data_IF_521965389002
#
_entry.id   IF_521965389002
#
_cell.length_a   1.000
_cell.length_b   1.000
_cell.length_c   1.000
_cell.angle_alpha   90.00
_cell.angle_beta   90.00
_cell.angle_gamma   90.00
#
_symmetry.space_group_name_H-M   'P 1'
#
loop_
_entity.id
_entity.type
_entity.pdbx_description
1 polymer ?
#
# COMPACT_ATOMS: atom_id res chain seq x y z
N UNK A 1 -60.86 -35.22 17.20
CA UNK A 1 -61.86 -35.20 15.93
C UNK A 1 -61.19 -33.86 14.98
N UNK A 2 -61.10 -33.70 14.18
CA UNK A 2 -60.70 -33.07 13.18
C UNK A 2 -60.66 -30.98 13.49
N UNK A 3 -60.18 -30.49 13.62
CA UNK A 3 -59.93 -28.99 12.57
C UNK A 3 -58.60 -28.33 11.94
N UNK A 4 -58.19 -27.88 11.22
CA UNK A 4 -56.83 -27.84 10.56
C UNK A 4 -56.61 -25.95 11.22
N UNK A 5 -55.59 -26.19 11.19
CA UNK A 5 -55.25 -24.24 11.03
C UNK A 5 -55.17 -23.31 9.67
N UNK A 6 -55.89 -22.10 9.86
CA UNK A 6 -56.12 -21.19 8.86
C UNK A 6 -54.56 -20.53 8.68
N UNK A 7 -54.00 -20.54 7.49
CA UNK A 7 -54.12 -19.45 6.36
C UNK A 7 -53.26 -18.29 6.79
N UNK A 8 -52.26 -18.00 6.29
CA UNK A 8 -50.87 -17.34 5.67
C UNK A 8 -51.56 -16.26 5.42
N UNK A 9 -51.36 -14.86 5.48
CA UNK A 9 -51.42 -13.63 4.19
C UNK A 9 -50.14 -13.34 3.71
N UNK A 10 -49.88 -13.18 2.34
CA UNK A 10 -49.70 -13.28 1.35
C UNK A 10 -49.36 -11.47 0.99
N UNK A 11 -48.60 -10.87 1.59
CA UNK A 11 -47.98 -9.73 1.27
C UNK A 11 -47.41 -8.90 -0.23
N UNK A 12 -48.10 -7.80 -0.43
CA UNK A 12 -48.34 -7.43 -2.08
C UNK A 12 -46.99 -6.90 -3.18
N UNK A 13 -46.78 -7.06 -4.10
CA UNK A 13 -46.20 -6.05 -4.89
C UNK A 13 -45.85 -4.97 -4.81
N UNK A 14 -44.89 -3.87 -4.88
CA UNK A 14 -44.83 -2.44 -4.92
C UNK A 14 -43.70 -2.51 -6.13
N UNK A 15 -44.28 -2.16 -7.21
CA UNK A 15 -43.87 -1.63 -8.32
C UNK A 15 -44.29 -0.18 -8.26
N UNK A 16 -43.01 0.75 -7.92
CA UNK A 16 -43.08 2.50 -8.52
C UNK A 16 -42.78 2.18 -9.57
N UNK A 17 -43.48 3.14 -10.60
CA UNK A 17 -43.31 3.54 -11.93
C UNK A 17 -42.63 4.84 -11.78
N UNK A 18 -41.78 5.43 -12.38
CA UNK A 18 -41.14 6.29 -12.96
C UNK A 18 -41.65 7.05 -13.75
N UNK A 19 -42.50 8.24 -13.83
CA UNK A 19 -43.57 8.87 -15.01
C UNK A 19 -42.37 10.55 -15.74
N UNK A 20 -41.84 9.83 -16.72
CA UNK A 20 -41.07 10.75 -17.97
C UNK A 20 -41.97 11.83 -17.57
N UNK A 21 -41.69 13.48 -17.86
CA UNK A 21 -41.91 14.39 -17.99
C UNK A 21 -41.80 15.03 -19.08
N UNK A 22 -41.61 14.62 -20.67
CA UNK A 22 -41.37 15.48 -21.46
C UNK A 22 -41.85 16.78 -21.87
N UNK A 23 -40.71 17.80 -21.85
CA UNK A 23 -41.48 19.07 -22.29
C UNK A 23 -40.19 19.32 -23.37
N UNK A 24 -41.33 19.40 -24.33
CA UNK A 24 -40.39 20.57 -26.06
C UNK A 24 -40.34 21.39 -26.05
N UNK A 25 -39.26 22.10 -26.00
CA UNK A 25 -39.14 23.65 -26.18
C UNK A 25 -38.43 23.35 -27.63
N UNK A 26 -38.99 24.45 -28.96
CA UNK A 26 -38.37 24.40 -29.86
C UNK A 26 -37.80 25.45 -29.76
N UNK A 27 -37.04 26.06 -30.82
CA UNK A 27 -36.20 26.89 -31.85
C UNK A 27 -35.27 28.10 -31.17
N UNK A 28 -33.78 27.83 -31.57
CA UNK A 28 -33.34 28.92 -32.22
C UNK A 28 -32.67 29.98 -31.62
N UNK A 29 -31.21 30.02 -31.72
CA UNK A 29 -30.76 30.78 -32.62
C UNK A 29 -29.15 30.60 -32.21
N UNK A 30 -28.58 30.46 -33.50
CA UNK A 30 -26.88 30.60 -33.64
C UNK A 30 -26.35 31.69 -33.43
N UNK A 31 -25.37 31.75 -32.37
CA UNK A 31 -24.57 32.66 -31.89
C UNK A 31 -23.04 31.87 -31.68
N UNK A 32 -22.05 32.53 -33.09
CA UNK A 32 -20.72 32.14 -32.79
C UNK A 32 -20.10 32.66 -32.23
N UNK A 33 -19.35 32.23 -30.66
CA UNK A 33 -18.06 32.87 -30.32
C UNK A 33 -16.92 32.54 -30.08
N UNK A 34 -15.95 33.28 -31.10
CA UNK A 34 -14.96 33.51 -31.11
C UNK A 34 -14.17 33.34 -29.87
N UNK A 35 -13.26 32.25 -28.89
CA UNK A 35 -13.00 32.82 -27.91
C UNK A 35 -10.92 32.91 -28.31
N UNK A 36 -10.55 34.07 -28.52
CA UNK A 36 -8.88 34.29 -28.67
C UNK A 36 -8.44 34.38 -27.04
N UNK A 37 -7.59 33.86 -27.05
CA UNK A 37 -6.58 33.64 -25.67
C UNK A 37 -6.41 35.78 -25.60
N UNK A 38 -5.86 35.75 -24.46
CA UNK A 38 -5.33 37.10 -23.64
C UNK A 38 -5.12 36.43 -22.79
N UNK A 39 -3.60 35.78 -22.31
CA UNK A 39 -2.51 35.55 -21.45
C UNK A 39 -2.09 37.07 -20.41
N UNK A 40 -2.81 37.25 -18.90
CA UNK A 40 -2.05 38.32 -18.46
C UNK A 40 -1.50 37.85 -17.27
N UNK A 41 -0.17 37.97 -17.38
CA UNK A 41 0.97 38.19 -16.42
C UNK A 41 0.60 39.10 -15.29
N UNK A 42 0.07 39.05 -14.23
CA UNK A 42 0.84 39.10 -12.99
C UNK A 42 0.15 38.82 -11.35
N UNK A 43 0.55 38.69 -10.80
CA UNK A 43 0.60 38.46 -9.16
C UNK A 43 1.64 38.21 -8.28
N UNK A 44 2.35 38.82 -7.86
CA UNK A 44 3.13 38.77 -6.77
C UNK A 44 2.48 39.02 -5.05
N UNK A 45 3.12 37.90 -4.72
CA UNK A 45 2.27 37.98 -3.41
C UNK A 45 3.26 37.26 -2.57
N UNK A 46 3.48 38.02 -1.48
CA UNK A 46 4.57 36.73 -0.61
C UNK A 46 4.39 36.00 0.58
N UNK A 47 5.10 35.06 1.03
CA UNK A 47 5.07 34.16 2.27
C UNK A 47 4.35 35.49 3.41
N UNK A 48 4.24 35.17 4.88
CA UNK A 48 3.83 33.88 5.49
C UNK A 48 2.73 34.22 6.49
N UNK A 49 2.17 33.32 7.36
CA UNK A 49 2.08 32.24 7.94
C UNK A 49 1.01 32.98 9.24
N UNK A 50 0.70 32.33 10.26
CA UNK A 50 -0.14 31.87 11.50
C UNK A 50 -1.26 32.72 12.08
N UNK A 51 -2.33 32.19 12.03
CA UNK A 51 -3.07 31.64 13.65
C UNK A 51 -3.64 32.41 14.22
N UNK A 52 -5.17 32.70 14.62
CA UNK A 52 -5.76 32.93 15.44
C UNK A 52 -7.16 33.04 15.62
N UNK A 53 -7.66 31.34 16.12
CA UNK A 53 -8.86 31.79 16.68
C UNK A 53 -9.16 31.88 18.16
N UNK A 54 -9.92 33.28 18.52
CA UNK A 54 -10.74 32.41 19.53
C UNK A 54 -12.07 33.32 19.83
N UNK A 55 -13.35 32.80 20.59
CA UNK A 55 -14.24 33.61 20.35
C UNK A 55 -14.34 34.09 21.96
N UNK A 56 -15.59 34.98 22.00
CA UNK A 56 -15.66 35.21 23.06
C UNK A 56 -15.81 34.29 24.38
N UNK A 57 -15.70 35.33 25.69
CA UNK A 57 -16.25 35.40 27.04
C UNK A 57 -15.12 36.29 28.05
N UNK A 58 -16.09 37.46 28.36
CA UNK A 58 -16.61 37.78 29.65
C UNK A 58 -15.86 38.54 30.48
N UNK A 59 -16.33 39.38 31.07
CA UNK A 59 -15.29 40.15 32.15
C UNK A 59 -16.13 39.77 33.22
N UNK A 60 -14.73 39.32 33.93
CA UNK A 60 -14.76 38.95 35.66
C UNK A 60 -13.95 39.40 36.43
N UNK A 61 -14.48 40.43 37.11
CA UNK A 61 -13.02 41.00 38.03
C UNK A 61 -13.03 40.17 39.20
N UNK A 62 -11.81 39.94 39.71
CA UNK A 62 -11.41 39.14 40.74
C UNK A 62 -9.99 39.59 41.59
N UNK A 63 -10.04 40.42 42.58
CA UNK A 63 -8.51 40.34 43.75
C UNK A 63 -8.00 39.81 43.82
N UNK A 64 -6.77 39.39 43.82
CA UNK A 64 -5.92 38.80 44.14
C UNK A 64 -4.86 39.75 44.98
N UNK A 65 -4.49 39.89 46.17
CA UNK A 65 -3.21 40.41 47.02
C UNK A 65 -2.71 38.70 47.26
N UNK A 66 -1.37 39.45 47.85
CA UNK A 66 -0.37 38.28 48.73
C UNK A 66 0.69 37.96 47.78
N UNK A 67 1.80 39.17 48.49
CA UNK A 67 3.33 38.83 48.94
C UNK A 67 3.69 37.30 48.30
N UNK A 68 4.87 37.34 47.16
CA UNK A 68 5.97 36.64 48.02
C UNK A 68 7.17 37.31 47.60
N UNK A 69 8.01 37.10 48.18
CA UNK A 69 10.02 37.62 48.08
C UNK A 69 10.30 37.20 46.77
N UNK A 70 11.36 37.76 45.81
CA UNK A 70 12.10 36.68 45.58
C UNK A 70 13.51 37.71 45.50
N UNK A 71 14.31 37.01 45.77
CA UNK A 71 16.06 37.59 45.94
C UNK A 71 16.46 38.38 44.73
N UNK A 72 16.80 39.17 44.67
CA UNK A 72 17.94 40.15 43.90
C UNK A 72 18.80 39.46 44.03
N UNK A 73 19.69 38.40 43.01
CA UNK A 73 21.03 38.02 42.18
C UNK A 73 21.13 38.81 40.96
N UNK A 74 22.19 39.91 40.69
CA UNK A 74 22.46 40.21 39.17
C UNK A 74 23.62 39.55 39.30
N UNK A 75 23.57 38.96 37.99
CA UNK A 75 24.46 38.16 37.28
C UNK A 75 24.18 37.69 35.75
N UNK A 76 25.10 38.84 34.94
CA UNK A 76 24.84 38.69 33.95
C UNK A 76 25.33 37.52 33.20
N UNK A 77 24.80 36.66 32.17
CA UNK A 77 25.29 35.95 30.86
C UNK A 77 24.68 36.32 29.74
N UNK A 78 25.15 36.89 28.63
CA UNK A 78 24.97 36.71 27.57
C UNK A 78 24.82 35.44 26.72
N UNK A 79 23.63 34.90 26.25
CA UNK A 79 23.71 34.03 25.64
C UNK A 79 22.89 34.17 24.08
N UNK A 80 23.73 34.03 23.10
CA UNK A 80 23.64 34.22 21.19
C UNK A 80 22.28 33.26 21.07
N UNK A 81 21.35 33.77 20.85
CA UNK A 81 20.17 33.17 19.99
C UNK A 81 21.30 32.60 18.60
N UNK A 82 21.56 31.43 18.27
CA UNK A 82 21.62 30.75 17.31
C UNK A 82 20.30 29.99 16.57
N UNK A 83 19.82 30.87 16.00
CA UNK A 83 18.15 30.39 14.88
C UNK A 83 19.27 29.86 13.24
N UNK A 84 19.63 28.61 13.45
CA UNK A 84 20.03 27.91 12.50
C UNK A 84 20.41 25.99 12.21
N UNK A 85 19.08 25.63 12.36
CA UNK A 85 19.38 24.01 12.29
C UNK A 85 18.46 23.36 11.49
N UNK A 86 17.56 23.74 10.91
CA UNK A 86 16.91 22.90 10.01
C UNK A 86 17.24 23.11 8.82
N UNK A 87 18.31 24.11 7.81
CA UNK A 87 18.42 23.97 6.79
C UNK A 87 19.18 23.03 6.38
N UNK A 88 20.34 22.64 7.02
CA UNK A 88 21.79 21.81 6.36
C UNK A 88 21.86 20.09 6.46
N UNK A 89 20.75 19.70 6.57
CA UNK A 89 20.34 18.31 6.85
C UNK A 89 20.16 17.66 5.12
N UNK A 90 19.30 18.65 4.54
CA UNK A 90 18.77 18.15 3.26
C UNK A 90 19.99 18.30 2.22
N UNK A 91 21.00 19.03 2.58
CA UNK A 91 22.31 19.36 1.35
C UNK A 91 23.12 18.49 1.42
N UNK A 92 23.35 17.32 2.14
CA UNK A 92 24.34 16.55 3.01
C UNK A 92 23.93 15.13 2.04
N UNK A 93 22.84 14.45 2.21
CA UNK A 93 22.02 13.43 1.40
C UNK A 93 22.59 13.57 -0.16
N UNK A 94 22.14 14.58 -0.74
CA UNK A 94 22.45 14.82 -2.74
C UNK A 94 23.53 14.69 -2.91
N UNK A 95 24.69 15.21 -2.35
CA UNK A 95 26.17 14.93 -2.37
C UNK A 95 26.99 13.39 -2.28
N UNK A 96 26.69 12.55 -1.67
CA UNK A 96 27.19 11.67 -1.73
C UNK A 96 27.24 10.40 -2.75
N UNK A 97 26.90 11.18 -4.05
CA UNK A 97 26.31 9.72 -5.53
C UNK A 97 27.51 10.12 -6.64
N UNK A 98 28.41 10.67 -6.48
CA UNK A 98 30.10 10.75 -7.29
C UNK A 98 31.26 10.32 -6.32
N UNK A 99 31.47 9.14 -6.78
CA UNK A 99 32.62 8.34 -6.98
C UNK A 99 32.60 6.54 -6.59
N UNK A 100 32.76 5.52 -7.63
CA UNK A 100 32.37 4.69 -7.83
C UNK A 100 33.36 4.05 -6.80
N UNK A 101 33.82 3.15 -5.80
CA UNK A 101 34.61 1.93 -5.26
C UNK A 101 34.00 0.61 -6.08
N UNK A 102 35.07 -0.08 -6.43
CA UNK A 102 34.62 -1.33 -7.05
C UNK A 102 33.22 -2.02 -5.81
N UNK A 103 32.29 -2.24 -6.29
CA UNK A 103 31.88 -3.24 -5.54
C UNK A 103 32.08 -4.76 -5.05
N UNK A 104 32.14 -4.87 -4.06
CA UNK A 104 32.40 -6.71 -3.81
C UNK A 104 31.79 -7.51 -4.85
N UNK A 105 32.55 -8.68 -5.11
CA UNK A 105 31.72 -9.38 -5.65
C UNK A 105 31.05 -10.24 -5.06
N UNK A 106 29.25 -10.23 -5.60
CA UNK A 106 28.26 -10.95 -5.11
C UNK A 106 28.44 -12.59 -4.86
N UNK A 107 28.34 -12.95 -3.97
CA UNK A 107 28.87 -14.02 -3.37
C UNK A 107 26.96 -15.02 -3.88
N UNK A 108 27.20 -15.74 -4.24
CA UNK A 108 26.20 -16.91 -5.10
C UNK A 108 25.01 -16.85 -4.46
N UNK A 109 23.77 -16.53 -4.55
CA UNK A 109 22.37 -16.77 -3.80
C UNK A 109 22.52 -18.49 -3.26
N UNK A 110 22.33 -18.24 -2.27
CA UNK A 110 22.41 -19.69 -1.62
C UNK A 110 21.11 -20.39 -1.93
N UNK A 111 20.80 -21.07 -2.86
CA UNK A 111 19.16 -22.12 -3.29
C UNK A 111 18.82 -22.14 -2.19
N UNK A 112 17.67 -21.51 -1.68
CA UNK A 112 16.95 -22.49 -0.19
C UNK A 112 16.00 -23.19 -1.09
N UNK A 113 16.30 -24.85 -0.96
CA UNK A 113 14.92 -25.60 -1.44
C UNK A 113 14.37 -26.00 0.26
N UNK A 114 13.23 -25.89 -0.52
CA UNK A 114 12.05 -25.84 0.76
C UNK A 114 11.24 -27.31 0.52
N UNK A 115 11.70 -28.34 1.53
CA UNK A 115 10.73 -29.61 1.75
C UNK A 115 9.33 -29.28 1.71
N UNK A 116 8.59 -29.35 0.14
CA UNK A 116 7.25 -29.56 0.51
C UNK A 116 6.74 -30.57 1.28
N UNK A 117 6.14 -30.19 2.90
CA UNK A 117 5.28 -31.89 3.33
C UNK A 117 4.42 -32.00 2.96
N UNK A 118 4.54 -33.37 2.34
CA UNK A 118 3.06 -33.97 1.53
C UNK A 118 2.12 -33.93 2.37
N UNK A 119 0.94 -33.61 2.37
CA UNK A 119 -0.57 -33.15 2.91
C UNK A 119 -1.30 -33.99 3.73
N UNK A 120 -0.66 -35.27 3.40
CA UNK A 120 -1.69 -36.34 3.97
C UNK A 120 -1.34 -36.50 5.37
N UNK A 121 -2.34 -35.63 6.09
CA UNK A 121 -2.92 -36.45 7.56
C UNK A 121 -3.64 -35.10 8.31
N UNK A 122 -4.72 -35.20 8.26
CA UNK A 122 -5.86 -34.05 8.93
C UNK A 122 -6.11 -33.73 10.66
N UNK A 123 -4.80 -34.65 11.37
CA UNK A 123 -4.85 -34.15 12.76
C UNK A 123 -3.70 -33.15 13.12
N UNK A 124 -3.91 -32.28 12.24
CA UNK A 124 -3.07 -31.12 12.62
C UNK A 124 -3.65 -29.95 13.41
N UNK A 125 -3.62 -30.46 14.43
CA UNK A 125 -4.10 -29.62 15.89
C UNK A 125 -3.45 -29.22 16.94
N UNK A 126 -1.96 -29.01 16.32
CA UNK A 126 -0.95 -29.24 17.53
C UNK A 126 -0.10 -28.39 16.59
N UNK A 127 0.36 -26.99 16.67
CA UNK A 127 1.37 -26.24 17.35
C UNK A 127 1.16 -24.96 16.72
N UNK A 128 0.61 -24.50 15.68
CA UNK A 128 0.09 -23.07 15.89
C UNK A 128 -0.05 -22.20 17.20
N UNK A 129 -0.19 -22.68 18.34
CA UNK A 129 0.04 -21.80 19.39
C UNK A 129 1.08 -20.53 19.40
N UNK A 130 2.43 -20.71 18.94
CA UNK A 130 3.45 -19.84 19.57
C UNK A 130 3.53 -18.83 17.53
N UNK A 131 3.04 -19.26 16.74
CA UNK A 131 3.16 -18.39 15.51
C UNK A 131 2.61 -16.96 15.00
N UNK A 132 3.27 -16.08 15.28
CA UNK A 132 2.76 -14.67 15.15
C UNK A 132 3.26 -13.78 13.87
N UNK A 133 2.24 -12.78 13.73
CA UNK A 133 2.33 -12.13 12.47
C UNK A 133 2.83 -10.64 12.94
N UNK A 134 3.83 -10.05 12.85
CA UNK A 134 4.05 -8.31 13.09
C UNK A 134 3.65 -7.64 11.57
N UNK A 135 2.51 -7.19 11.94
CA UNK A 135 2.03 -6.51 10.71
C UNK A 135 2.79 -5.16 10.83
N UNK A 136 2.84 -4.41 9.56
CA UNK A 136 3.40 -3.09 9.72
C UNK A 136 3.00 -2.37 8.44
N UNK A 137 2.02 -1.46 8.34
CA UNK A 137 1.46 -0.75 7.27
C UNK A 137 2.44 0.22 6.39
N UNK A 138 2.54 0.40 5.54
CA UNK A 138 3.10 1.73 5.21
C UNK A 138 3.14 2.96 5.49
N UNK A 139 4.03 3.74 5.28
CA UNK A 139 3.94 5.24 5.64
C UNK A 139 3.29 5.87 4.52
N UNK A 140 2.91 7.37 4.78
CA UNK A 140 2.00 8.02 3.69
C UNK A 140 2.50 8.38 2.70
N UNK A 141 2.52 8.11 1.47
CA UNK A 141 2.55 8.36 0.06
C UNK A 141 2.01 9.77 -0.98
N UNK A 142 2.55 10.07 -1.87
CA UNK A 142 1.61 11.21 -2.84
C UNK A 142 0.70 10.55 -3.03
N UNK A 143 0.34 9.64 -3.18
CA UNK A 143 -1.38 9.31 -3.48
C UNK A 143 -2.34 9.45 -2.17
N UNK A 144 -2.04 9.05 -1.16
CA UNK A 144 -2.44 9.38 -0.44
C UNK A 144 -2.68 10.76 0.31
N UNK A 145 -1.94 11.58 -0.06
CA UNK A 145 -1.79 13.05 -0.09
C UNK A 145 -2.72 13.82 -0.98
N UNK A 146 -2.94 13.08 -2.71
CA UNK A 146 -3.68 13.61 -3.48
C UNK A 146 -4.95 12.98 -2.95
N UNK A 147 -5.36 11.83 -2.43
CA UNK A 147 -6.91 11.46 -2.21
C UNK A 147 -7.55 11.82 -0.99
N UNK A 148 -6.30 12.99 -0.11
CA UNK A 148 -7.40 13.54 0.99
C UNK A 148 -7.62 15.14 0.70
N UNK A 149 -7.23 15.26 -0.68
CA UNK A 149 -7.61 16.97 -1.45
C UNK A 149 -8.66 16.36 -2.31
N UNK A 150 -8.95 14.92 -2.69
CA UNK A 150 -10.28 14.42 -3.79
C UNK A 150 -10.96 13.29 -3.19
N UNK A 151 -12.18 13.03 -2.62
CA UNK A 151 -12.58 11.93 -2.07
C UNK A 151 -12.98 10.94 -3.99
N UNK A 152 -12.21 9.79 -2.86
CA UNK A 152 -11.94 8.51 -4.02
C UNK A 152 -13.17 8.33 -4.47
N UNK A 153 -13.49 8.22 -5.74
CA UNK A 153 -14.73 8.02 -6.19
C UNK A 153 -15.87 8.67 -6.43
N UNK A 154 -15.58 10.45 -6.03
CA UNK A 154 -16.16 11.34 -5.75
C UNK A 154 -16.84 11.94 -7.70
N UNK A 155 -17.48 12.86 -8.05
CA UNK A 155 -17.66 13.10 -9.23
C UNK A 155 -16.59 13.81 -10.17
N UNK A 156 -16.00 13.11 -10.94
CA UNK A 156 -15.03 13.96 -12.05
C UNK A 156 -13.33 13.33 -11.54
N UNK A 157 -13.53 12.46 -10.27
CA UNK A 157 -12.42 11.97 -9.64
C UNK A 157 -11.58 11.10 -10.65
N UNK A 158 -10.16 11.29 -11.01
CA UNK A 158 -9.24 10.67 -12.19
C UNK A 158 -7.70 10.38 -11.10
N UNK A 159 -7.34 9.52 -11.37
CA UNK A 159 -5.99 9.24 -11.26
C UNK A 159 -4.96 8.98 -12.73
N UNK A 160 -5.91 9.22 -13.87
CA UNK A 160 -5.07 9.74 -14.98
C UNK A 160 -4.56 10.95 -14.95
N UNK A 161 -2.86 10.73 -14.84
CA UNK A 161 -2.01 12.33 -14.64
C UNK A 161 -1.66 12.64 -16.20
N UNK A 162 -1.09 13.14 -16.53
CA UNK A 162 -0.33 13.72 -17.60
C UNK A 162 0.66 12.85 -17.84
N UNK A 163 1.53 12.86 -19.27
CA UNK A 163 2.53 11.86 -19.63
C UNK A 163 3.86 12.60 -18.95
N UNK A 164 3.82 13.77 -18.15
CA UNK A 164 5.08 14.10 -17.26
C UNK A 164 5.99 13.33 -16.52
N UNK A 165 7.32 13.21 -16.41
CA UNK A 165 7.96 12.31 -15.72
C UNK A 165 7.81 12.74 -13.97
N UNK A 166 7.30 13.89 -13.68
CA UNK A 166 6.83 14.28 -12.76
C UNK A 166 5.46 13.66 -11.77
N UNK A 167 4.61 13.69 -12.51
CA UNK A 167 3.33 12.86 -12.23
C UNK A 167 3.91 11.56 -12.24
N UNK A 168 4.56 10.56 -13.03
CA UNK A 168 4.52 9.46 -13.44
C UNK A 168 5.61 9.14 -11.71
N UNK A 169 6.68 9.69 -11.67
CA UNK A 169 7.60 9.31 -10.25
C UNK A 169 6.92 9.53 -9.43
N UNK A 170 5.58 10.28 -9.09
CA UNK A 170 4.73 10.53 -7.58
C UNK A 170 3.55 9.81 -7.95
N UNK A 171 3.08 9.19 -8.74
CA UNK A 171 1.62 8.61 -8.48
C UNK A 171 2.01 6.89 -8.85
N UNK A 172 2.72 6.70 -10.23
CA UNK A 172 2.59 5.24 -10.34
C UNK A 172 3.67 4.66 -9.16
N UNK A 173 3.39 3.42 -9.26
CA UNK A 173 4.68 3.08 -7.97
C UNK A 173 4.82 3.76 -6.89
N UNK A 174 3.38 4.51 -6.39
CA UNK A 174 3.69 6.06 -5.29
C UNK A 174 4.65 5.55 -4.19
N UNK A 175 5.61 6.07 -4.41
CA UNK A 175 6.72 6.39 -3.58
C UNK A 175 6.09 7.10 -1.78
N UNK A 176 6.73 7.18 -0.76
CA UNK A 176 6.41 8.43 0.66
C UNK A 176 6.52 9.25 -0.03
N UNK A 177 5.63 10.35 0.76
CA UNK A 177 5.45 11.44 0.17
C UNK A 177 6.47 12.15 1.44
N UNK A 178 6.41 13.39 1.59
CA UNK A 178 7.36 13.86 3.03
C UNK A 178 6.99 13.20 4.62
N UNK A 179 5.41 13.23 4.32
CA UNK A 179 5.12 12.98 5.68
C UNK A 179 5.32 11.69 6.14
N UNK A 180 5.07 10.71 4.81
CA UNK A 180 5.71 8.98 5.04
C UNK A 180 7.19 9.23 5.50
N UNK A 181 7.73 9.69 4.99
CA UNK A 181 9.24 9.51 5.91
C UNK A 181 9.69 10.32 7.03
N UNK A 182 8.81 10.76 7.24
CA UNK A 182 9.06 11.60 8.71
C UNK A 182 8.09 10.15 9.96
N UNK A 183 7.04 9.34 8.59
CA UNK A 183 6.56 8.40 9.82
C UNK A 183 7.38 7.15 9.69
N UNK A 184 8.16 6.93 8.77
CA UNK A 184 9.32 5.88 8.91
C UNK A 184 10.57 6.08 9.83
N UNK A 185 10.71 7.22 10.26
CA UNK A 185 11.61 7.65 11.12
C UNK A 185 11.27 7.96 12.32
N UNK A 186 10.49 7.85 12.61
CA UNK A 186 9.70 7.59 14.12
C UNK A 186 9.52 5.81 14.19
N UNK A 187 9.11 5.19 13.27
CA UNK A 187 8.91 3.86 13.58
C UNK A 187 10.26 3.31 13.76
N UNK A 188 11.69 3.91 12.77
CA UNK A 188 12.84 3.41 13.79
C UNK A 188 12.78 3.81 14.75
N UNK A 189 12.99 5.03 15.28
CA UNK A 189 13.16 6.07 16.42
C UNK A 189 12.63 4.61 17.71
N UNK A 190 10.86 4.22 17.13
CA UNK A 190 10.82 3.22 17.98
C UNK A 190 10.98 2.08 18.74
N UNK A 191 11.54 1.29 17.30
CA UNK A 191 12.43 0.44 17.26
C UNK A 191 13.74 0.15 17.62
N UNK A 192 14.02 1.05 17.91
CA UNK A 192 15.45 1.30 18.18
C UNK A 192 15.21 1.31 20.31
N UNK A 193 14.11 1.11 20.39
CA UNK A 193 13.74 1.56 21.96
C UNK A 193 12.60 0.96 21.83
N UNK A 194 12.90 -0.87 22.01
CA UNK A 194 11.07 -1.82 21.71
C UNK A 194 10.26 -1.24 22.97
N UNK A 195 11.17 -1.00 24.72
CA UNK A 195 10.51 -0.96 25.44
C UNK A 195 9.97 0.28 25.92
N UNK A 196 10.06 1.52 24.94
CA UNK A 196 9.17 2.43 25.13
C UNK A 196 8.07 1.97 24.24
N UNK A 197 8.29 1.53 23.07
CA UNK A 197 6.50 1.13 22.60
C UNK A 197 5.32 0.81 23.03
N UNK A 198 5.64 0.49 24.15
CA UNK A 198 3.74 -0.02 25.17
C UNK A 198 4.10 -1.34 24.33
N UNK A 199 4.63 -1.87 23.97
CA UNK A 199 4.23 -3.40 23.60
C UNK A 199 4.40 -4.25 24.94
N UNK A 200 4.00 -5.68 24.98
CA UNK A 200 3.96 -6.32 25.77
C UNK A 200 5.34 -7.16 25.88
N UNK A 201 5.62 -7.70 27.32
CA UNK A 201 7.18 -8.19 27.43
C UNK A 201 7.08 -9.43 26.33
N UNK A 202 6.19 -10.07 26.21
CA UNK A 202 6.03 -11.15 25.31
C UNK A 202 6.10 -10.32 23.98
N UNK A 203 5.49 -9.23 23.70
CA UNK A 203 5.34 -9.18 21.82
C UNK A 203 6.71 -8.71 21.76
N UNK A 204 7.47 -7.53 22.49
CA UNK A 204 8.66 -7.29 22.84
C UNK A 204 9.92 -8.37 22.38
N UNK A 205 9.66 -9.82 23.18
CA UNK A 205 10.33 -10.74 22.81
C UNK A 205 10.44 -11.10 20.97
N UNK A 206 8.91 -10.99 21.37
CA UNK A 206 8.46 -11.74 19.28
C UNK A 206 9.61 -10.82 18.35
N UNK A 207 9.44 -9.61 18.84
CA UNK A 207 10.11 -8.41 17.85
C UNK A 207 11.88 -9.09 17.46
N UNK A 208 12.46 -9.35 18.63
CA UNK A 208 13.71 -10.01 19.17
C UNK A 208 13.84 -10.91 18.81
N UNK A 209 12.89 -11.95 18.05
CA UNK A 209 13.31 -13.27 17.79
C UNK A 209 12.82 -13.11 16.43
N UNK A 210 12.90 -12.35 15.51
CA UNK A 210 12.07 -12.29 14.09
C UNK A 210 13.13 -13.43 13.20
N UNK A 211 12.14 -14.23 12.42
CA UNK A 211 12.47 -15.13 11.80
C UNK A 211 12.51 -14.64 10.16
N UNK A 212 11.80 -14.05 9.46
CA UNK A 212 11.34 -13.25 8.46
C UNK A 212 11.27 -12.28 8.19
N UNK A 213 10.80 -11.33 7.53
CA UNK A 213 10.33 -10.38 6.94
C UNK A 213 9.80 -10.44 5.51
N UNK A 214 8.54 -10.33 5.49
CA UNK A 214 8.12 -10.20 4.33
C UNK A 214 7.61 -8.83 3.76
N UNK A 215 7.79 -8.36 2.75
CA UNK A 215 7.69 -7.01 2.13
C UNK A 215 6.17 -7.08 0.81
N UNK A 216 5.49 -6.17 0.84
CA UNK A 216 4.96 -6.21 -0.22
C UNK A 216 6.05 -5.39 -1.56
N UNK A 217 5.86 -5.86 -2.64
CA UNK A 217 6.90 -5.43 -3.70
C UNK A 217 6.51 -3.81 -4.11
N UNK A 218 5.48 -3.59 -3.57
CA UNK A 218 5.26 -1.56 -3.73
C UNK A 218 6.26 -0.80 -3.18
N UNK A 219 6.55 -0.13 -4.20
CA UNK A 219 8.01 1.40 -3.73
C UNK A 219 7.79 1.34 -2.42
N UNK A 220 6.36 1.76 -1.92
CA UNK A 220 5.95 2.70 -0.42
C UNK A 220 6.22 1.24 0.58
N UNK A 221 6.30 0.39 0.66
CA UNK A 221 6.16 -0.40 1.25
C UNK A 221 7.42 -0.78 1.35
N UNK A 222 8.53 -0.96 0.58
CA UNK A 222 10.01 -1.50 0.12
C UNK A 222 10.43 -0.01 1.01
N UNK A 223 10.34 1.14 0.47
CA UNK A 223 11.16 2.09 1.11
C UNK A 223 10.35 2.28 3.02
N UNK A 224 9.38 2.26 3.18
CA UNK A 224 8.88 1.97 4.91
C UNK A 224 9.79 1.04 5.47
N UNK A 225 10.24 -0.51 4.88
CA UNK A 225 10.59 -1.53 5.29
C UNK A 225 12.20 -0.92 5.68
N UNK A 226 12.71 -0.89 3.95
CA UNK A 226 14.25 0.20 4.29
C UNK A 226 14.67 1.38 5.49
N UNK A 227 13.74 1.90 5.60
CA UNK A 227 13.83 3.64 6.60
C UNK A 227 13.25 3.21 7.96
N UNK A 228 11.93 2.48 7.79
CA UNK A 228 11.85 2.32 9.15
C UNK A 228 12.53 1.03 10.12
N UNK A 229 12.62 -0.57 9.85
CA UNK A 229 12.65 -1.71 10.04
C UNK A 229 14.27 -2.10 9.71
N UNK A 230 14.84 -2.12 8.57
CA UNK A 230 16.02 -2.08 7.88
C UNK A 230 17.39 -2.01 9.05
N UNK A 231 17.23 -0.78 9.61
CA UNK A 231 18.23 -0.13 10.76
C UNK A 231 18.51 -1.00 11.94
N UNK A 232 16.93 -1.33 12.34
CA UNK A 232 16.94 -2.12 13.83
C UNK A 232 17.12 -3.82 13.38
N UNK A 233 16.32 -4.39 11.94
CA UNK A 233 16.94 -6.05 11.57
C UNK A 233 18.86 -6.06 11.77
N UNK A 234 19.49 -5.00 11.04
CA UNK A 234 21.12 -5.43 11.14
C UNK A 234 21.36 -4.98 12.71
N UNK A 235 20.75 -4.73 13.85
CA UNK A 235 20.61 -4.70 15.53
C UNK A 235 20.84 -6.07 15.96
N UNK A 236 19.61 -6.94 14.90
CA UNK A 236 19.84 -8.00 15.56
C UNK A 236 20.95 -9.28 15.86
N UNK A 237 21.19 -9.92 16.39
CA UNK A 237 22.15 -11.11 16.42
C UNK A 237 22.22 -11.93 15.05
N UNK A 238 21.24 -12.34 14.88
CA UNK A 238 21.13 -13.30 13.57
C UNK A 238 20.44 -12.21 12.09
N UNK A 239 20.99 -12.26 10.63
CA UNK A 239 21.05 -11.66 9.97
C UNK A 239 18.84 -12.27 9.71
N UNK A 240 18.23 -11.26 9.18
CA UNK A 240 17.00 -12.12 8.62
C UNK A 240 16.64 -11.70 7.75
N UNK A 241 16.33 -13.08 6.80
CA UNK A 241 15.77 -12.58 5.51
C UNK A 241 14.55 -11.82 5.19
N UNK A 242 14.72 -11.09 4.02
CA UNK A 242 13.62 -10.03 3.63
C UNK A 242 13.22 -10.84 2.09
N UNK A 243 12.08 -10.82 2.22
CA UNK A 243 11.29 -11.57 1.06
C UNK A 243 10.13 -11.14 0.10
N UNK A 244 10.00 -10.60 -0.98
CA UNK A 244 9.22 -9.78 -1.41
C UNK A 244 8.25 -11.09 -2.10
N UNK A 245 7.06 -10.57 -1.98
CA UNK A 245 5.66 -11.26 -1.78
C UNK A 245 4.90 -10.59 -2.64
N UNK A 246 4.58 -11.03 -3.82
CA UNK A 246 3.63 -10.34 -4.90
C UNK A 246 1.99 -10.32 -4.49
N UNK A 247 1.64 -11.29 -3.46
CA UNK A 247 0.46 -11.56 -3.06
C UNK A 247 0.18 -10.48 -1.66
N UNK A 248 1.60 -9.88 -0.91
CA UNK A 248 1.17 -8.92 0.00
C UNK A 248 0.65 -7.27 -0.97
N UNK A 249 1.09 -7.67 -1.88
CA UNK A 249 0.85 -5.81 -2.63
C UNK A 249 -0.94 -5.47 -2.73
N UNK A 250 -1.20 -4.34 -2.46
CA UNK A 250 -2.54 -4.02 -2.15
C UNK A 250 -3.46 -4.23 -3.22
N UNK A 251 -4.75 -3.96 -3.17
CA UNK A 251 -6.07 -4.23 -4.03
C UNK A 251 -5.47 -3.35 -5.04
N UNK A 252 -5.18 -3.88 -6.45
CA UNK A 252 -4.94 -3.15 -7.69
C UNK A 252 -6.21 -1.76 -7.78
N UNK A 253 -6.49 -0.52 -7.36
CA UNK A 253 -7.47 0.31 -7.11
C UNK A 253 -6.68 1.47 -7.43
N UNK A 254 -6.21 2.03 -7.74
CA UNK A 254 -5.62 2.74 -8.76
C UNK A 254 -3.72 3.02 -9.33
N UNK A 255 -3.90 4.26 -10.08
CA UNK A 255 -2.14 4.10 -10.97
C UNK A 255 -1.20 3.93 -10.10
N UNK A 256 -1.43 3.89 -8.09
CA UNK A 256 -0.62 3.74 -7.45
C UNK A 256 0.07 2.34 -7.20
N UNK A 257 -0.92 1.53 -7.23
CA UNK A 257 -0.73 0.09 -7.50
C UNK A 257 -0.23 -0.54 -8.38
N UNK A 258 0.05 -0.27 -9.55
CA UNK A 258 0.77 -0.61 -10.76
C UNK A 258 1.81 -0.08 -10.28
N UNK A 259 2.87 -1.92 -9.76
CA UNK A 259 3.99 -1.55 -9.33
C UNK A 259 5.46 -1.87 -10.37
N UNK A 260 6.29 -1.03 -10.07
CA UNK A 260 7.67 -1.27 -10.87
C UNK A 260 8.01 -2.92 -11.58
N UNK A 261 8.75 -3.29 -12.42
CA UNK A 261 9.38 -4.42 -13.04
C UNK A 261 9.70 -4.71 -11.80
N UNK A 262 9.81 -6.38 -11.87
CA UNK A 262 10.65 -7.10 -10.52
C UNK A 262 12.01 -6.53 -10.26
N UNK A 263 12.82 -7.18 -12.38
CA UNK A 263 14.27 -6.31 -12.25
C UNK A 263 14.19 -4.91 -11.67
N UNK A 264 13.51 -4.11 -12.21
CA UNK A 264 13.95 -2.90 -11.71
C UNK A 264 14.28 -2.71 -9.98
N UNK A 265 13.22 -3.39 -9.29
CA UNK A 265 12.88 -3.08 -7.78
C UNK A 265 14.11 -3.93 -7.64
N UNK A 266 14.60 -5.25 -7.97
CA UNK A 266 15.42 -6.59 -7.75
C UNK A 266 17.08 -4.98 -7.73
N UNK A 267 17.39 -4.32 -8.71
CA UNK A 267 18.58 -3.29 -8.86
C UNK A 267 18.35 -2.40 -7.55
N UNK A 268 17.34 -1.84 -7.11
CA UNK A 268 16.99 -0.98 -6.43
C UNK A 268 17.29 -1.39 -4.39
N UNK A 269 16.56 -2.52 -4.44
CA UNK A 269 16.83 -3.63 -3.42
C UNK A 269 17.63 -4.53 -3.36
N UNK A 270 18.66 -4.85 -3.48
CA UNK A 270 18.88 -6.27 -3.67
C UNK A 270 19.68 -7.04 -2.63
N UNK A 271 19.27 -6.33 -1.49
CA UNK A 271 18.87 -7.51 -0.43
C UNK A 271 17.78 -7.82 0.20
N UNK A 272 16.94 -7.90 -0.73
CA UNK A 272 15.46 -8.57 -0.72
C UNK A 272 15.23 -9.33 -1.99
N UNK A 273 15.33 -10.92 -1.54
CA UNK A 273 14.87 -11.44 -2.12
C UNK A 273 13.30 -12.03 -3.10
N UNK A 274 13.49 -11.36 -4.04
CA UNK A 274 12.63 -10.96 -5.37
C UNK A 274 12.85 -12.38 -6.04
N UNK A 275 13.07 -13.76 -5.46
CA UNK A 275 12.93 -15.03 -5.96
C UNK A 275 11.99 -15.77 -5.31
N UNK A 276 12.19 -16.17 -4.40
CA UNK A 276 11.21 -16.97 -3.06
C UNK A 276 9.81 -17.01 -3.54
N UNK A 277 9.18 -15.53 -3.70
CA UNK A 277 7.75 -15.12 -4.08
C UNK A 277 7.28 -14.84 -5.09
N UNK A 278 8.42 -14.84 -6.29
CA UNK A 278 8.03 -14.78 -7.69
C UNK A 278 7.98 -16.28 -8.17
N UNK A 279 8.11 -17.16 -7.35
CA UNK A 279 8.35 -18.51 -8.01
C UNK A 279 6.95 -19.17 -8.46
N UNK A 280 5.85 -18.89 -8.01
CA UNK A 280 4.35 -19.70 -7.61
C UNK A 280 3.50 -19.17 -8.67
N UNK A 281 3.88 -18.48 -9.75
CA UNK A 281 2.80 -18.56 -10.73
C UNK A 281 2.31 -19.17 -12.08
N UNK A 282 3.77 -19.84 -12.09
CA UNK A 282 3.37 -20.73 -13.28
C UNK A 282 3.04 -22.12 -13.09
N UNK A 283 2.79 -22.74 -12.07
CA UNK A 283 2.97 -23.85 -11.78
C UNK A 283 1.51 -24.34 -11.76
N UNK A 284 0.16 -23.15 -11.58
CA UNK A 284 -1.37 -23.09 -11.62
C UNK A 284 -1.81 -22.90 -12.37
N UNK A 285 -1.21 -22.21 -13.76
CA UNK A 285 -2.04 -21.84 -14.88
C UNK A 285 -2.13 -22.47 -16.28
N UNK A 286 -1.35 -23.68 -15.75
CA UNK A 286 -1.10 -24.66 -16.93
C UNK A 286 -2.04 -25.72 -16.45
N UNK A 287 -2.68 -25.92 -15.52
CA UNK A 287 -3.48 -27.21 -15.76
C UNK A 287 -4.96 -26.76 -15.73
N UNK A 288 -5.45 -25.55 -16.44
CA UNK A 288 -6.69 -25.03 -16.98
C UNK A 288 -6.90 -24.86 -18.33
N UNK A 289 -5.68 -24.96 -19.44
CA UNK A 289 -5.80 -24.78 -20.52
C UNK A 289 -5.51 -25.77 -21.91
N UNK A 290 -5.83 -26.72 -21.33
CA UNK A 290 -5.30 -28.10 -21.94
C UNK A 290 -5.87 -28.31 -23.19
N UNK A 291 -6.18 -27.40 -24.01
CA UNK A 291 -7.47 -27.33 -25.03
C UNK A 291 -7.84 -26.25 -26.39
N UNK A 292 -7.04 -26.24 -27.40
CA UNK A 292 -7.31 -26.11 -28.51
C UNK A 292 -5.68 -25.61 -29.44
N UNK A 293 -6.22 -25.97 -30.78
CA UNK A 293 -4.97 -26.31 -31.68
C UNK A 293 -4.15 -25.02 -32.34
N UNK A 294 -3.20 -24.50 -33.06
CA UNK A 294 -2.48 -23.44 -32.96
C UNK A 294 -2.89 -23.01 -34.77
N UNK A 295 -3.15 -22.11 -35.02
CA UNK A 295 -3.63 -21.46 -36.46
C UNK A 295 -2.56 -20.11 -36.42
N UNK A 296 -2.11 -19.57 -37.62
CA UNK A 296 -0.95 -18.77 -37.69
C UNK A 296 -1.08 -17.27 -38.35
N UNK A 297 0.11 -16.95 -38.29
CA UNK A 297 0.42 -16.00 -38.60
C UNK A 297 -0.36 -14.19 -38.77
N UNK A 298 0.15 -13.49 -37.81
CA UNK A 298 0.26 -12.02 -38.85
C UNK A 298 1.71 -10.82 -38.18
N UNK A 299 2.14 -10.19 -39.08
CA UNK A 299 3.20 -9.37 -39.22
C UNK A 299 3.58 -8.50 -37.95
N UNK A 300 5.06 -8.74 -38.44
CA UNK A 300 6.42 -7.99 -37.34
C UNK A 300 6.86 -7.02 -37.50
N UNK A 301 6.87 -6.00 -36.99
CA UNK A 301 7.76 -4.82 -36.95
C UNK A 301 7.70 -4.23 -35.58
N UNK A 302 6.64 -4.26 -34.48
CA UNK A 302 6.75 -3.92 -33.14
C UNK A 302 6.87 -4.77 -31.96
N UNK A 303 7.16 -5.91 -33.22
CA UNK A 303 7.71 -7.32 -31.91
C UNK A 303 9.20 -7.09 -31.41
N UNK A 304 10.24 -6.09 -31.80
CA UNK A 304 11.20 -6.67 -31.88
C UNK A 304 11.94 -6.32 -30.35
N UNK A 305 11.29 -4.72 -29.30
CA UNK A 305 11.68 -4.98 -28.49
C UNK A 305 11.10 -5.26 -27.27
N UNK A 306 9.93 -5.79 -27.36
CA UNK A 306 9.22 -6.61 -26.55
C UNK A 306 9.45 -7.86 -26.74
N UNK A 307 10.26 -8.36 -27.82
CA UNK A 307 10.64 -9.94 -27.98
C UNK A 307 11.90 -9.99 -27.11
N UNK A 308 12.89 -9.08 -26.56
CA UNK A 308 13.94 -9.09 -26.03
C UNK A 308 14.01 -9.09 -24.59
N UNK A 309 13.12 -8.73 -23.80
CA UNK A 309 12.37 -8.85 -22.79
C UNK A 309 11.73 -10.28 -22.57
N UNK A 310 10.86 -10.46 -23.61
CA UNK A 310 10.34 -12.42 -23.35
C UNK A 310 11.54 -13.18 -23.66
N UNK A 311 12.41 -12.84 -24.79
CA UNK A 311 13.40 -13.62 -24.36
C UNK A 311 14.31 -14.59 -22.96
N UNK A 312 14.30 -12.95 -22.27
CA UNK A 312 15.22 -13.28 -21.04
C UNK A 312 14.18 -13.61 -20.17
N UNK A 313 12.65 -13.53 -19.74
CA UNK A 313 12.20 -13.70 -19.37
C UNK A 313 11.81 -15.38 -19.38
N UNK A 314 12.09 -16.09 -20.61
CA UNK A 314 11.91 -17.30 -20.70
C UNK A 314 12.91 -17.75 -20.34
N UNK A 315 14.13 -17.44 -20.24
CA UNK A 315 15.42 -18.14 -19.55
C UNK A 315 15.38 -18.04 -17.98
N UNK A 316 14.64 -17.56 -17.21
CA UNK A 316 14.73 -17.62 -15.87
C UNK A 316 13.14 -18.12 -15.10
N UNK A 317 12.14 -18.08 -16.32
CA UNK A 317 10.75 -18.33 -15.58
C UNK A 317 10.05 -17.16 -14.84
N UNK A 318 10.84 -16.21 -14.84
CA UNK A 318 10.68 -15.00 -13.22
C UNK A 318 9.22 -14.46 -13.54
N UNK A 319 8.20 -13.89 -13.35
CA UNK A 319 7.49 -12.96 -13.95
C UNK A 319 8.45 -11.50 -13.25
N UNK A 320 7.85 -10.61 -14.43
CA UNK A 320 8.62 -9.51 -14.43
C UNK A 320 7.21 -8.58 -14.01
N UNK A 321 6.26 -8.20 -14.46
CA UNK A 321 4.80 -7.88 -14.09
C UNK A 321 4.46 -8.75 -12.96
N UNK A 322 4.21 -8.54 -11.85
CA UNK A 322 3.62 -9.46 -10.58
C UNK A 322 2.71 -8.46 -9.91
N UNK A 323 1.94 -7.31 -10.48
CA UNK A 323 1.16 -7.08 -9.78
C UNK A 323 -0.40 -7.76 -10.35
N UNK A 324 -1.12 -7.14 -10.32
CA UNK A 324 -2.70 -7.70 -10.51
C UNK A 324 -2.72 -7.23 -12.48
N UNK A 325 -3.07 -7.88 -13.62
CA UNK A 325 -3.08 -7.78 -14.78
C UNK A 325 -4.98 -8.97 -15.31
N UNK A 326 -5.06 -7.78 -15.91
CA UNK A 326 -6.21 -8.45 -16.58
C UNK A 326 -5.40 -8.94 -18.19
N UNK A 327 -5.95 -10.28 -18.29
CA UNK A 327 -6.10 -10.93 -19.52
C UNK A 327 -6.69 -10.15 -21.03
N UNK A 328 -5.96 -10.65 -22.10
CA UNK A 328 -6.81 -9.54 -23.11
C UNK A 328 -8.40 -9.81 -23.29
N UNK A 329 -8.68 -10.94 -22.93
CA UNK A 329 -10.20 -11.43 -22.67
C UNK A 329 -10.63 -10.72 -22.04
N UNK A 330 -10.10 -10.96 -20.77
CA UNK A 330 -11.12 -10.30 -19.40
C UNK A 330 -11.19 -8.79 -19.33
N UNK A 331 -10.66 -8.11 -19.68
CA UNK A 331 -10.34 -6.39 -20.46
C UNK A 331 -11.87 -6.20 -20.74
N UNK A 332 -11.50 -7.18 -22.44
CA UNK A 332 -13.31 -6.79 -23.60
C UNK A 332 -14.17 -7.26 -22.01
N UNK A 333 -14.45 -7.75 -21.15
CA UNK A 333 -15.60 -8.15 -20.36
C UNK A 333 -15.36 -7.38 -18.92
N UNK A 334 -14.82 -6.62 -19.23
CA UNK A 334 -14.16 -6.00 -17.47
C UNK A 334 -15.45 -5.09 -17.54
N UNK A 335 -16.13 -5.11 -16.44
CA UNK A 335 -17.38 -3.80 -15.92
C UNK A 335 -16.95 -3.32 -14.83
N UNK A 336 -16.68 -1.76 -14.68
CA UNK A 336 -15.79 -0.80 -13.73
C UNK A 336 -16.34 -1.48 -12.26
N UNK A 337 -16.01 -1.62 -11.08
CA UNK A 337 -17.12 -1.99 -10.09
C UNK A 337 -16.33 -0.72 -9.25
N UNK A 338 -15.69 0.32 -9.48
CA UNK A 338 -15.19 1.50 -8.27
C UNK A 338 -16.78 2.51 -8.99
N UNK A 339 -16.66 3.46 -8.08
CA UNK A 339 -17.38 4.53 -8.32
C UNK A 339 -17.15 5.24 -9.67
N UNK A 340 -18.38 5.13 -10.56
CA UNK A 340 -18.11 5.38 -12.03
C UNK A 340 -19.41 6.42 -12.04
N UNK A 341 -19.91 6.63 -13.83
CA UNK A 341 -20.87 7.60 -14.13
C UNK A 341 -21.25 9.07 -13.99
N UNK A 342 -20.20 9.50 -13.14
CA UNK A 342 -20.31 11.12 -12.45
C UNK A 342 -19.39 11.63 -13.66
N UNK A 343 -18.35 11.30 -14.47
CA UNK A 343 -17.27 11.63 -14.98
C UNK A 343 -15.68 11.10 -13.94
N UNK A 344 -16.15 10.08 -13.42
CA UNK A 344 -15.06 9.31 -12.82
C UNK A 344 -14.10 8.61 -14.00
N UNK A 345 -12.84 8.92 -13.77
CA UNK A 345 -11.91 7.64 -15.16
C UNK A 345 -10.58 7.56 -13.91
N UNK A 346 -10.77 6.25 -14.46
CA UNK A 346 -9.51 5.28 -13.96
C UNK A 346 -8.23 4.98 -14.74
N UNK A 347 -6.94 5.11 -15.08
CA UNK A 347 -6.10 4.94 -15.38
C UNK A 347 -5.58 2.99 -15.78
N UNK A 348 -6.01 2.32 -14.85
CA UNK A 348 -6.35 1.00 -15.02
C UNK A 348 -7.64 0.54 -14.61
N UNK A 349 -7.95 -0.69 -15.04
CA UNK A 349 -8.90 -1.09 -14.49
C UNK A 349 -8.27 -2.00 -12.79
N UNK A 350 -9.60 -1.90 -11.96
CA UNK A 350 -9.29 -2.29 -10.25
C UNK A 350 -9.49 -3.96 -10.81
N UNK A 351 -8.79 -4.57 -9.40
CA UNK A 351 -9.12 -6.23 -9.17
C UNK A 351 -10.08 -6.08 -8.87
N UNK A 352 -10.91 -6.74 -9.54
CA UNK A 352 -11.61 -7.51 -8.93
C UNK A 352 -12.03 -7.96 -7.22
N UNK A 353 -13.22 -8.09 -6.29
CA UNK A 353 -13.04 -8.31 -5.34
C UNK A 353 -12.93 -9.93 -4.84
N UNK A 354 -13.36 -10.79 -5.67
CA UNK A 354 -12.95 -12.23 -5.98
C UNK A 354 -11.45 -12.18 -6.46
N UNK A 355 -11.04 -11.87 -7.31
CA UNK A 355 -9.57 -12.21 -7.40
C UNK A 355 -8.55 -11.59 -6.23
N UNK A 356 -9.10 -10.34 -5.48
CA UNK A 356 -8.39 -10.25 -4.54
C UNK A 356 -8.27 -10.80 -3.09
N UNK A 357 -9.55 -11.73 -3.66
CA UNK A 357 -9.67 -12.73 -2.13
C UNK A 357 -9.08 -14.12 -2.70
N UNK A 358 -9.11 -14.16 -3.64
CA UNK A 358 -8.57 -15.82 -3.78
C UNK A 358 -6.75 -15.64 -3.52
N UNK A 359 -6.26 -14.02 -4.29
CA UNK A 359 -4.79 -14.01 -3.74
C UNK A 359 -4.58 -13.71 -2.17
N UNK A 360 -5.53 -13.26 -1.84
CA UNK A 360 -5.74 -13.25 -0.38
C UNK A 360 -5.23 -14.65 0.47
N UNK A 361 -5.84 -15.69 0.07
CA UNK A 361 -6.18 -17.21 0.32
C UNK A 361 -4.65 -17.49 0.22
N UNK A 362 -4.29 -17.20 -1.07
CA UNK A 362 -2.90 -17.82 -1.23
C UNK A 362 -1.84 -17.19 -0.11
N UNK A 363 -2.19 -15.59 -0.15
CA UNK A 363 -0.85 -15.19 0.78
C UNK A 363 -1.14 -15.68 2.33
N UNK A 364 -2.56 -16.08 2.79
CA UNK A 364 -2.75 -16.62 4.49
C UNK A 364 -1.96 -18.32 3.98
N UNK A 365 -2.53 -18.80 3.60
CA UNK A 365 -1.83 -20.14 3.39
C UNK A 365 -0.37 -20.34 3.23
N UNK A 366 0.26 -19.20 2.32
CA UNK A 366 1.37 -19.36 2.70
C UNK A 366 2.25 -18.70 3.80
N UNK A 367 1.95 -17.59 4.52
CA UNK A 367 2.35 -17.36 6.16
C UNK A 367 1.89 -18.92 6.95
N UNK A 368 0.74 -19.31 6.89
CA UNK A 368 0.41 -20.65 7.45
C UNK A 368 1.62 -21.74 7.45
N UNK A 369 1.83 -21.80 6.14
CA UNK A 369 2.28 -23.03 5.73
C UNK A 369 3.91 -23.02 6.06
N UNK A 370 4.94 -21.42 6.02
CA UNK A 370 6.02 -21.28 7.31
C UNK A 370 6.28 -21.62 7.79
N UNK A 371 7.69 -22.29 8.50
CA UNK A 371 7.92 -22.73 9.14
C UNK A 371 8.28 -21.57 10.21
N UNK A 372 8.43 -20.60 9.92
CA UNK A 372 9.04 -19.70 10.57
C UNK A 372 7.74 -19.36 11.78
N UNK A 373 8.63 -18.48 13.21
CA UNK A 373 7.25 -18.28 13.88
C UNK A 373 7.15 -17.41 14.35
N UNK A 374 8.00 -16.55 14.38
CA UNK A 374 7.87 -14.76 14.06
C UNK A 374 7.83 -14.02 13.05
N UNK A 375 7.00 -13.58 12.18
CA UNK A 375 7.20 -13.11 10.73
C UNK A 375 6.56 -11.78 10.61
N UNK A 376 7.48 -10.71 9.89
CA UNK A 376 6.66 -9.50 9.60
C UNK A 376 6.51 -9.18 8.95
N UNK A 377 5.37 -8.33 8.47
CA UNK A 377 4.42 -8.36 7.30
C UNK A 377 4.15 -6.74 6.86
N UNK A 378 5.87 -6.12 6.03
CA UNK A 378 4.87 -4.87 5.74
C UNK A 378 4.44 -4.31 4.44
N UNK A 379 3.18 -3.87 4.83
CA UNK A 379 2.06 -3.95 3.87
C UNK A 379 0.90 -2.63 3.57
N UNK A 380 -0.03 -3.19 3.19
CA UNK A 380 -1.05 -2.09 3.09
C UNK A 380 -1.97 -1.98 3.77
N UNK A 381 -3.31 -1.04 3.57
CA UNK A 381 -4.51 -1.39 4.41
C UNK A 381 -5.25 -2.14 4.10
N UNK A 382 -5.49 -2.57 2.66
CA UNK A 382 -6.36 -4.02 2.14
C UNK A 382 -5.94 -5.14 2.70
N UNK A 383 -4.80 -5.38 2.87
CA UNK A 383 -4.39 -6.68 3.22
C UNK A 383 -4.65 -6.46 4.67
N UNK A 384 -4.47 -6.11 5.63
CA UNK A 384 -4.76 -5.97 7.13
C UNK A 384 -6.00 -6.18 6.94
N UNK A 385 -6.91 -4.97 6.46
CA UNK A 385 -8.05 -5.37 6.86
C UNK A 385 -9.04 -6.43 6.17
N UNK A 386 -8.03 -7.17 5.56
CA UNK A 386 -8.70 -8.63 4.69
C UNK A 386 -8.34 -9.63 5.78
N UNK A 387 -7.03 -9.32 6.69
CA UNK A 387 -6.09 -10.52 7.75
C UNK A 387 -7.10 -10.22 8.86
N UNK A 388 -7.44 -9.06 9.58
CA UNK A 388 -7.89 -8.67 10.85
C UNK A 388 -8.99 -8.07 10.63
N UNK A 389 -9.37 -7.21 9.86
CA UNK A 389 -10.54 -6.44 9.88
C UNK A 389 -10.09 -5.45 10.94
N UNK A 390 -9.47 -4.61 10.89
CA UNK A 390 -8.88 -3.66 11.94
C UNK A 390 -8.50 -2.52 11.30
N UNK A 391 -8.08 -1.13 11.24
CA UNK A 391 -7.48 0.00 10.66
C UNK A 391 -6.00 -0.10 11.78
N UNK A 392 -5.32 0.51 10.40
CA UNK A 392 -3.73 0.92 11.49
C UNK A 392 -3.34 1.99 10.84
N UNK A 393 -2.98 2.89 11.16
CA UNK A 393 -2.40 4.25 11.12
C UNK A 393 -1.47 4.29 10.42
N UNK A 394 -0.80 4.82 9.20
CA UNK A 394 0.74 4.69 8.95
C UNK A 394 1.53 4.70 9.71
N UNK A 395 2.15 3.70 8.91
CA UNK A 395 3.89 2.78 10.05
C UNK A 395 2.93 2.71 11.26
N UNK A 396 2.05 2.32 11.44
CA UNK A 396 1.52 1.68 12.72
C UNK A 396 2.21 0.15 12.65
N UNK A 397 2.60 -0.83 13.72
CA UNK A 397 2.95 -1.80 13.37
C UNK A 397 2.25 -2.31 14.74
N UNK A 398 1.84 -3.77 14.69
CA UNK A 398 0.81 -4.74 15.42
C UNK A 398 1.74 -6.14 15.14
N UNK A 399 1.60 -6.36 16.74
CA UNK A 399 1.65 -8.10 16.78
C UNK A 399 0.39 -8.85 17.04
N UNK A 400 0.08 -9.31 16.22
CA UNK A 400 -0.87 -10.45 15.92
C UNK A 400 -0.53 -11.66 16.17
N UNK A 401 -1.02 -13.15 16.95
CA UNK A 401 -1.30 -14.60 16.85
C UNK A 401 -1.50 -14.83 15.55
N UNK A 402 -0.95 -15.24 14.86
CA UNK A 402 -1.64 -16.00 13.91
C UNK A 402 -3.20 -16.69 13.54
N UNK A 403 -3.06 -17.79 14.83
CA UNK A 403 -4.42 -18.46 15.28
C UNK A 403 -5.85 -17.12 15.54
N UNK A 404 -5.57 -15.86 15.78
CA UNK A 404 -6.36 -14.88 15.55
C UNK A 404 -6.80 -14.07 14.90
N UNK A 405 -6.11 -14.61 13.36
CA UNK A 405 -6.36 -14.05 12.05
C UNK A 405 -7.61 -14.06 11.74
N UNK A 406 -8.29 -13.54 11.16
CA UNK A 406 -9.99 -13.39 10.85
C UNK A 406 -9.93 -12.92 9.40
N UNK A 407 -9.65 -13.94 8.64
CA UNK A 407 -9.76 -13.84 6.85
C UNK A 407 -11.21 -13.46 6.50
N UNK A 408 -11.43 -12.61 6.09
CA UNK A 408 -12.92 -12.35 5.15
C UNK A 408 -13.31 -13.36 4.77
N UNK A 409 -12.64 -14.37 3.63
CA UNK A 409 -13.24 -14.82 2.62
C UNK A 409 -12.97 -16.23 2.84
N UNK A 410 -12.51 -17.07 4.32
CA UNK A 410 -12.26 -18.29 4.71
C UNK A 410 -13.30 -19.04 4.74
N UNK A 411 -14.30 -18.26 5.55
CA UNK A 411 -15.59 -18.92 5.98
C UNK A 411 -16.68 -19.19 4.95
N UNK A 412 -16.24 -18.93 3.86
CA UNK A 412 -17.47 -19.14 2.85
C UNK A 412 -17.05 -20.01 2.16
N UNK A 413 -15.49 -20.73 1.79
CA UNK A 413 -15.23 -22.20 1.02
C UNK A 413 -14.93 -23.36 1.65
N UNK A 414 -15.03 -23.64 2.70
CA UNK A 414 -14.94 -24.74 3.66
C UNK A 414 -16.27 -25.10 3.81
N UNK A 415 -17.35 -24.80 3.32
CA UNK A 415 -18.73 -24.94 3.58
C UNK A 415 -19.20 -25.94 1.92
#
# INVERSE_FOLDING_TARGET
>A
RKRAPKGCPTNANNRHAFRRRTKSITSGATLAFSFTRKLDRSIFMPTTVAWAAMRRIGRGSISVGAVLNCVICVGGFTVGLSIDRAGRQRAAMAQRLSSPSSPPSPTSPTTFSFPLKSTDSDDDSGDDDGKHIIFIRHGRTYMNDYLNGFEFGGPNFTDVFPDEPEYTERFYDSPLGPTGLEQTERLNESLSDIAQMGLSEEDQHRLLSLDLVVVSPLTRALQTMELGMLPYLKKLPSAVPIVALPEAAERLFLVSDIGKTRSELEKQYSYVDFTTGFETVAADSTSAQAGDKPEASRSDAHRHSLQQDHDRNAETGLQEQWHFTFSEEAINKYEEWRPHGDGQVYACPGEPEADFDLRMNRLHRWLRDRPERSIAVVCHWGIIDWMIQESFENCELRVVPFPSLKPRSLEQHDK
#
